data_IF_335192766820
#
_entry.id   IF_335192766820
#
_cell.length_a   1.000
_cell.length_b   1.000
_cell.length_c   1.000
_cell.angle_alpha   90.00
_cell.angle_beta   90.00
_cell.angle_gamma   90.00
#
_symmetry.space_group_name_H-M   'P 1'
#
loop_
_entity.id
_entity.type
_entity.pdbx_description
1 polymer ?
#
# COMPACT_ATOMS: atom_id res chain seq x y z
N UNK A 1 40.65 17.06 -3.50
CA UNK A 1 40.54 17.39 -4.56
C UNK A 1 40.75 16.24 -5.98
N UNK A 2 39.62 15.56 -6.20
CA UNK A 2 40.41 14.48 -7.27
C UNK A 2 40.53 15.32 -8.96
N UNK A 3 41.59 15.48 -9.18
CA UNK A 3 42.09 16.33 -10.64
C UNK A 3 40.86 15.51 -12.11
N UNK A 4 39.98 16.45 -12.48
CA UNK A 4 39.10 15.77 -13.41
C UNK A 4 39.83 15.57 -14.62
N UNK A 5 40.14 13.97 -14.76
CA UNK A 5 41.48 14.16 -16.09
C UNK A 5 40.84 14.69 -17.98
N UNK A 6 41.30 15.73 -18.12
CA UNK A 6 40.56 15.98 -19.05
C UNK A 6 41.20 14.82 -21.02
N UNK A 7 40.41 14.49 -21.05
CA UNK A 7 40.32 13.61 -22.10
C UNK A 7 39.66 14.39 -23.25
N UNK A 8 40.51 14.36 -24.54
CA UNK A 8 40.04 15.13 -25.69
C UNK A 8 40.70 14.54 -26.83
N UNK A 9 40.06 14.47 -28.06
CA UNK A 9 40.98 13.90 -29.54
C UNK A 9 41.02 15.54 -30.73
N UNK A 10 41.83 15.53 -31.06
CA UNK A 10 41.95 16.95 -32.02
C UNK A 10 42.96 16.13 -33.39
N UNK A 11 41.80 16.54 -34.30
CA UNK A 11 42.30 15.82 -35.39
C UNK A 11 42.25 13.79 -35.17
N UNK A 12 43.33 13.33 -35.31
CA UNK A 12 43.40 11.61 -34.83
C UNK A 12 44.29 11.36 -33.37
N UNK A 13 44.47 12.70 -33.13
CA UNK A 13 45.77 12.51 -31.41
C UNK A 13 44.54 12.27 -30.59
N UNK A 14 44.74 11.43 -29.56
CA UNK A 14 43.90 11.67 -28.26
C UNK A 14 45.08 12.69 -27.25
N UNK A 15 44.12 13.72 -26.59
CA UNK A 15 44.94 14.43 -25.88
C UNK A 15 44.46 13.95 -24.11
N UNK A 16 45.08 14.16 -23.33
CA UNK A 16 45.32 13.94 -22.04
C UNK A 16 45.72 15.46 -21.13
N UNK A 17 45.21 15.64 -20.85
CA UNK A 17 45.20 17.21 -19.85
C UNK A 17 46.21 18.29 -21.18
N UNK A 18 45.13 18.34 -22.38
CA UNK A 18 45.73 19.11 -23.49
C UNK A 18 47.16 18.45 -24.04
N UNK A 19 47.98 17.46 -23.31
CA UNK A 19 49.15 16.73 -23.98
C UNK A 19 49.23 15.78 -24.90
N UNK A 20 49.28 15.87 -26.23
CA UNK A 20 48.78 14.55 -27.44
C UNK A 20 49.58 13.28 -26.67
N UNK A 21 49.34 12.27 -26.27
CA UNK A 21 49.59 11.06 -26.01
C UNK A 21 49.21 9.64 -26.91
N UNK A 22 48.39 9.79 -27.40
CA UNK A 22 48.40 8.56 -28.41
C UNK A 22 47.30 8.82 -29.91
N UNK A 23 47.43 8.17 -30.92
CA UNK A 23 46.93 8.11 -31.95
C UNK A 23 45.46 7.23 -32.04
N UNK A 24 44.50 7.74 -32.53
CA UNK A 24 43.60 6.77 -32.92
C UNK A 24 42.47 7.00 -34.00
N UNK A 25 42.78 5.95 -35.40
CA UNK A 25 42.32 6.33 -36.75
C UNK A 25 40.94 5.31 -36.66
N UNK A 26 40.26 5.80 -37.60
CA UNK A 26 39.20 5.41 -38.14
C UNK A 26 38.67 4.78 -39.77
N UNK A 27 40.37 4.15 -39.96
CA UNK A 27 40.09 3.75 -41.49
C UNK A 27 39.09 3.31 -42.27
N UNK A 28 37.85 2.35 -41.86
CA UNK A 28 36.35 2.45 -42.14
C UNK A 28 35.70 2.83 -41.03
N UNK A 29 34.18 2.44 -41.26
CA UNK A 29 33.36 2.59 -40.52
C UNK A 29 33.05 1.84 -39.27
N UNK A 30 33.06 2.01 -38.05
CA UNK A 30 33.09 1.44 -36.47
C UNK A 30 34.26 0.63 -36.20
N UNK A 31 35.39 0.41 -37.20
CA UNK A 31 36.26 0.21 -36.71
C UNK A 31 37.42 1.33 -36.06
N UNK A 32 38.25 0.95 -35.05
CA UNK A 32 39.01 2.05 -34.42
C UNK A 32 40.51 1.35 -34.46
N UNK A 33 41.98 2.49 -34.52
CA UNK A 33 43.02 1.43 -34.42
C UNK A 33 43.99 2.68 -33.74
N UNK A 34 44.41 2.21 -32.81
CA UNK A 34 45.01 3.20 -31.23
C UNK A 34 46.82 2.69 -31.47
N UNK A 35 47.33 3.72 -31.78
CA UNK A 35 48.49 3.84 -32.13
C UNK A 35 49.20 4.59 -30.66
N UNK A 36 50.41 4.25 -30.38
CA UNK A 36 51.48 4.84 -29.98
C UNK A 36 52.14 6.08 -30.84
N UNK A 37 52.60 7.36 -30.27
CA UNK A 37 53.25 8.61 -30.84
C UNK A 37 54.31 8.06 -31.87
N UNK A 38 54.96 7.44 -31.79
CA UNK A 38 55.83 6.63 -32.69
C UNK A 38 55.54 5.63 -33.31
N UNK A 39 54.17 5.53 -33.65
CA UNK A 39 53.15 4.67 -34.69
C UNK A 39 53.14 3.47 -34.66
N UNK A 40 53.50 2.99 -33.47
CA UNK A 40 53.51 1.51 -32.65
C UNK A 40 51.64 0.99 -33.11
N UNK A 41 51.38 0.60 -33.21
CA UNK A 41 50.27 -0.21 -33.21
C UNK A 41 50.22 -0.92 -31.86
N UNK A 42 49.19 -0.60 -30.77
CA UNK A 42 48.80 -1.03 -29.84
C UNK A 42 47.46 -1.67 -29.46
N UNK A 43 46.74 -1.79 -30.18
CA UNK A 43 45.35 -2.60 -30.37
C UNK A 43 44.50 -1.90 -31.53
N UNK A 44 43.36 -2.54 -31.55
CA UNK A 44 42.36 -2.16 -32.41
C UNK A 44 41.45 -2.84 -32.14
N UNK A 45 39.45 -1.82 -32.67
CA UNK A 45 38.55 -2.60 -31.37
C UNK A 45 37.77 -1.98 -32.30
N UNK A 46 36.71 -2.89 -32.16
CA UNK A 46 35.02 -2.77 -33.64
C UNK A 46 34.25 -2.17 -32.16
N UNK A 47 33.43 -1.43 -32.81
CA UNK A 47 32.08 -1.11 -32.61
C UNK A 47 31.18 -1.92 -33.12
N UNK A 48 30.50 -2.90 -32.08
CA UNK A 48 29.37 -3.43 -32.77
C UNK A 48 28.04 -2.90 -32.01
N UNK A 49 26.44 -3.08 -32.68
CA UNK A 49 25.68 -3.17 -32.24
C UNK A 49 24.89 -4.50 -32.12
N UNK A 50 24.09 -4.79 -31.76
CA UNK A 50 22.74 -5.42 -31.49
C UNK A 50 21.50 -5.03 -30.75
N UNK A 51 20.31 -5.00 -32.04
CA UNK A 51 19.46 -4.88 -32.18
C UNK A 51 18.36 -5.75 -31.80
N UNK A 52 17.86 -4.85 -30.41
CA UNK A 52 16.46 -5.87 -30.07
C UNK A 52 15.37 -5.25 -30.54
N UNK A 53 13.87 -6.09 -30.17
CA UNK A 53 12.92 -5.81 -30.37
C UNK A 53 12.40 -4.77 -30.14
N UNK A 54 12.17 -3.83 -30.92
CA UNK A 54 11.68 -1.85 -30.08
C UNK A 54 12.53 -0.99 -30.19
N UNK A 55 13.22 -1.30 -31.34
CA UNK A 55 14.35 0.09 -31.91
C UNK A 55 16.04 0.17 -31.05
N UNK A 56 15.54 -0.25 -29.94
CA UNK A 56 16.87 0.00 -28.48
C UNK A 56 17.93 -1.33 -29.29
N UNK A 57 18.84 -0.39 -29.24
CA UNK A 57 20.84 -1.16 -29.64
C UNK A 57 21.65 -1.44 -28.54
N UNK A 58 21.96 -2.46 -28.17
CA UNK A 58 23.12 -2.80 -27.06
C UNK A 58 24.31 -2.46 -27.83
N UNK A 59 25.31 -1.86 -27.41
CA UNK A 59 26.66 -1.39 -28.15
C UNK A 59 27.49 -2.31 -27.07
N UNK A 60 29.00 -2.75 -27.96
CA UNK A 60 29.87 -3.19 -27.57
C UNK A 60 31.15 -2.64 -27.91
N UNK A 61 32.00 -2.62 -27.52
CA UNK A 61 33.24 -2.39 -28.22
C UNK A 61 33.69 -4.43 -28.02
N UNK A 62 34.83 -4.65 -29.47
CA UNK A 62 35.08 -5.94 -29.32
C UNK A 62 36.82 -5.86 -29.62
N UNK A 63 37.79 -6.14 -28.62
CA UNK A 63 39.10 -5.47 -29.11
C UNK A 63 40.10 -6.50 -29.04
N UNK A 64 41.19 -5.78 -29.87
CA UNK A 64 42.48 -7.12 -30.19
C UNK A 64 43.54 -6.42 -29.96
N UNK A 65 43.92 -7.25 -28.78
CA UNK A 65 45.73 -6.43 -28.83
C UNK A 65 46.27 -6.80 -29.84
N UNK A 66 47.52 -6.10 -30.14
CA UNK A 66 48.46 -6.06 -30.85
C UNK A 66 48.73 -7.47 -31.30
N UNK A 67 49.15 -8.29 -30.20
CA UNK A 67 49.49 -9.82 -30.12
C UNK A 67 48.51 -10.80 -30.30
N UNK A 68 47.37 -10.27 -30.52
CA UNK A 68 45.72 -11.09 -31.04
C UNK A 68 45.05 -11.37 -29.85
N UNK A 69 45.13 -11.17 -28.46
CA UNK A 69 44.47 -11.43 -27.46
C UNK A 69 43.33 -10.76 -27.83
N UNK A 70 41.78 -11.19 -27.84
CA UNK A 70 40.62 -10.59 -27.93
C UNK A 70 40.29 -10.16 -26.80
N UNK A 71 39.23 -9.52 -26.60
CA UNK A 71 37.62 -8.89 -25.39
C UNK A 71 37.17 -8.11 -25.59
N UNK A 72 36.01 -8.00 -24.53
CA UNK A 72 34.87 -7.15 -25.03
C UNK A 72 34.58 -6.35 -23.78
N UNK A 73 33.93 -5.22 -23.93
CA UNK A 73 33.86 -4.45 -22.88
C UNK A 73 32.35 -3.47 -23.57
N UNK A 74 31.52 -3.14 -22.54
CA UNK A 74 30.43 -2.54 -22.98
C UNK A 74 30.90 -0.94 -23.56
N UNK A 75 29.95 -0.89 -24.98
CA UNK A 75 30.42 0.65 -25.14
C UNK A 75 29.37 1.95 -24.49
N UNK A 76 29.88 2.79 -23.63
CA UNK A 76 29.24 3.89 -22.48
C UNK A 76 29.38 5.12 -23.15
N UNK A 77 28.61 5.70 -22.83
CA UNK A 77 28.44 7.86 -23.32
C UNK A 77 29.46 8.52 -22.04
N UNK A 78 29.98 8.31 -21.84
CA UNK A 78 30.45 9.08 -20.26
C UNK A 78 30.78 10.65 -20.78
N UNK A 79 30.50 11.47 -21.85
CA UNK A 79 30.93 12.25 -22.14
C UNK A 79 29.78 12.97 -22.97
N UNK A 80 29.42 13.97 -22.92
CA UNK A 80 28.62 14.61 -24.18
C UNK A 80 29.32 14.83 -25.54
N UNK A 81 29.28 14.26 -26.08
CA UNK A 81 29.51 14.47 -27.79
C UNK A 81 29.03 13.45 -28.41
N UNK A 82 28.64 13.84 -29.81
CA UNK A 82 28.49 12.79 -30.90
C UNK A 82 29.86 12.38 -31.75
N UNK A 83 30.75 12.93 -31.51
CA UNK A 83 32.18 12.19 -32.15
C UNK A 83 32.14 10.54 -31.51
N UNK A 84 31.93 9.20 -32.12
CA UNK A 84 31.95 7.78 -31.44
C UNK A 84 33.58 7.94 -31.13
N UNK A 85 34.25 8.00 -31.72
CA UNK A 85 35.80 8.26 -31.28
C UNK A 85 36.46 9.06 -30.11
N UNK A 86 35.56 9.99 -30.02
CA UNK A 86 35.94 10.82 -28.38
C UNK A 86 35.49 10.54 -27.35
N UNK A 87 34.18 9.54 -27.74
CA UNK A 87 33.77 8.68 -26.61
C UNK A 87 34.33 7.79 -26.07
N UNK A 88 34.87 6.69 -27.26
CA UNK A 88 35.52 5.95 -27.10
C UNK A 88 37.22 6.24 -25.89
N UNK A 89 37.81 7.14 -26.77
CA UNK A 89 39.49 7.41 -26.32
C UNK A 89 38.47 8.01 -24.59
N UNK A 90 37.35 8.89 -24.30
CA UNK A 90 37.13 9.27 -23.04
C UNK A 90 36.83 7.88 -22.17
N UNK A 91 36.01 6.87 -22.72
CA UNK A 91 35.98 5.56 -21.84
C UNK A 91 37.24 4.74 -21.57
N UNK A 92 37.92 4.71 -22.33
CA UNK A 92 39.36 4.22 -22.25
C UNK A 92 40.36 4.93 -21.32
N UNK A 93 40.29 5.85 -21.38
CA UNK A 93 40.83 7.00 -20.58
C UNK A 93 40.39 7.01 -19.15
N UNK A 94 39.16 6.94 -18.88
CA UNK A 94 38.49 7.18 -17.49
C UNK A 94 38.40 5.76 -16.86
N UNK A 95 37.46 5.20 -17.53
CA UNK A 95 37.66 3.47 -16.71
C UNK A 95 38.44 2.65 -16.43
N UNK A 96 39.40 2.58 -18.07
CA UNK A 96 40.06 1.77 -17.79
C UNK A 96 41.49 2.33 -18.18
N UNK A 97 42.47 4.15 -17.98
CA UNK A 97 43.65 4.58 -17.49
C UNK A 97 44.29 4.02 -18.28
N UNK A 98 43.40 3.78 -20.18
CA UNK A 98 44.67 3.37 -20.99
C UNK A 98 45.63 4.19 -21.18
N UNK A 99 45.68 6.20 -20.68
CA UNK A 99 46.34 7.22 -21.18
C UNK A 99 47.35 7.67 -19.92
N UNK A 100 48.10 7.74 -20.28
CA UNK A 100 48.78 8.54 -18.78
C UNK A 100 49.82 9.85 -19.81
N UNK A 101 50.39 10.97 -18.94
CA UNK A 101 50.87 12.15 -19.23
C UNK A 101 51.85 11.82 -20.21
N UNK A 102 52.61 10.12 -19.89
CA UNK A 102 53.83 9.58 -20.93
C UNK A 102 53.56 9.28 -22.26
N UNK A 103 52.14 9.14 -22.41
CA UNK A 103 51.43 8.34 -23.72
C UNK A 103 50.63 7.06 -23.27
N UNK A 104 50.80 6.14 -24.07
CA UNK A 104 49.64 4.61 -23.57
C UNK A 104 50.29 4.12 -22.46
N UNK A 105 49.08 3.50 -21.27
CA UNK A 105 49.58 2.94 -20.70
C UNK A 105 50.10 1.17 -20.69
N UNK A 106 50.73 0.91 -21.24
CA UNK A 106 51.27 -0.15 -22.02
C UNK A 106 51.47 -1.51 -20.67
N UNK A 107 51.21 -1.20 -19.83
CA UNK A 107 51.26 -2.11 -18.55
C UNK A 107 49.23 -2.77 -18.15
N UNK A 108 49.11 -1.48 -18.41
CA UNK A 108 47.31 -1.64 -17.82
C UNK A 108 46.77 -1.85 -19.33
N UNK A 109 47.19 -1.72 -20.10
CA UNK A 109 46.25 -2.20 -21.84
C UNK A 109 46.94 -3.60 -21.37
N UNK A 110 48.34 -4.38 -21.28
CA UNK A 110 48.64 -5.52 -21.34
C UNK A 110 47.75 -6.48 -20.07
N UNK A 111 47.57 -6.16 -18.81
CA UNK A 111 46.99 -6.60 -17.83
C UNK A 111 44.96 -6.62 -18.10
N UNK A 112 44.78 -5.30 -18.99
CA UNK A 112 43.18 -5.66 -19.36
C UNK A 112 43.32 -6.77 -20.30
N UNK A 113 43.92 -7.18 -21.15
CA UNK A 113 43.84 -7.95 -22.44
C UNK A 113 43.75 -9.64 -21.58
N UNK A 114 44.74 -9.92 -20.16
CA UNK A 114 44.53 -10.48 -19.58
C UNK A 114 43.50 -11.31 -18.62
N UNK A 115 42.68 -10.17 -18.59
CA UNK A 115 41.08 -10.52 -17.53
C UNK A 115 40.03 -11.31 -18.63
N UNK A 116 39.73 -12.42 -18.38
CA UNK A 116 39.09 -13.02 -18.89
C UNK A 116 37.72 -12.25 -18.61
N UNK A 117 36.60 -11.78 -19.62
CA UNK A 117 35.42 -10.88 -20.01
C UNK A 117 34.25 -12.08 -20.43
N UNK A 118 33.07 -11.63 -20.09
CA UNK A 118 32.05 -12.12 -20.52
C UNK A 118 32.15 -11.83 -22.00
N UNK A 119 31.52 -12.50 -22.56
CA UNK A 119 31.46 -12.35 -24.36
C UNK A 119 29.80 -11.39 -24.46
N UNK A 120 29.77 -10.39 -24.53
CA UNK A 120 29.04 -9.72 -24.95
C UNK A 120 28.23 -9.84 -26.03
N UNK A 121 29.07 -10.31 -27.05
CA UNK A 121 28.29 -10.50 -28.16
C UNK A 121 27.25 -11.74 -28.08
N UNK A 122 27.46 -12.92 -27.73
CA UNK A 122 26.93 -13.99 -26.99
C UNK A 122 25.76 -13.59 -26.63
N UNK A 123 25.95 -13.28 -25.56
CA UNK A 123 25.20 -12.58 -23.93
C UNK A 123 23.70 -11.28 -24.79
N UNK A 124 24.72 -10.61 -25.67
CA UNK A 124 23.41 -9.66 -26.62
C UNK A 124 22.73 -10.51 -27.73
N UNK A 125 23.33 -11.48 -28.17
CA UNK A 125 22.35 -12.56 -29.09
C UNK A 125 21.49 -13.13 -28.35
N UNK A 126 21.62 -13.20 -27.35
CA UNK A 126 20.66 -13.73 -26.02
C UNK A 126 19.83 -13.01 -25.97
N UNK A 127 19.55 -11.86 -25.54
CA UNK A 127 19.04 -10.95 -25.19
C UNK A 127 17.78 -10.75 -26.36
N UNK A 128 17.94 -10.77 -27.44
CA UNK A 128 17.88 -10.36 -28.51
C UNK A 128 16.64 -11.73 -29.11
N UNK A 129 17.55 -13.04 -28.98
CA UNK A 129 15.91 -14.14 -28.99
C UNK A 129 15.01 -13.42 -28.26
N UNK A 130 15.81 -13.37 -26.43
CA UNK A 130 14.32 -13.29 -25.93
C UNK A 130 13.68 -12.58 -26.13
N UNK A 131 14.29 -11.01 -26.23
CA UNK A 131 13.69 -10.11 -26.72
C UNK A 131 11.92 -10.43 -28.41
N UNK A 132 12.73 -10.92 -29.02
CA UNK A 132 12.13 -11.16 -30.09
C UNK A 132 10.73 -11.88 -29.71
N UNK A 133 10.94 -13.10 -28.69
CA UNK A 133 10.09 -14.02 -28.15
C UNK A 133 9.35 -13.07 -27.51
N UNK A 134 9.48 -12.33 -26.37
CA UNK A 134 8.67 -11.41 -25.92
C UNK A 134 7.69 -10.82 -26.47
N UNK A 135 8.13 -10.17 -28.05
CA UNK A 135 7.53 -9.31 -28.75
C UNK A 135 6.30 -10.27 -29.76
N UNK A 136 6.75 -11.16 -30.02
CA UNK A 136 5.93 -12.44 -30.33
C UNK A 136 4.79 -12.88 -29.72
N UNK A 137 4.97 -13.19 -28.19
CA UNK A 137 3.83 -14.07 -27.45
C UNK A 137 2.99 -12.51 -27.09
N UNK A 138 3.57 -11.24 -27.46
CA UNK A 138 3.07 -10.01 -27.20
C UNK A 138 1.86 -9.54 -28.11
N UNK A 139 2.58 -10.09 -29.31
CA UNK A 139 1.67 -10.18 -30.24
C UNK A 139 0.33 -10.90 -30.33
N UNK A 140 0.23 -12.44 -29.85
CA UNK A 140 -0.27 -13.50 -30.24
C UNK A 140 -0.91 -12.85 -29.15
N UNK A 141 -0.87 -12.44 -28.09
CA UNK A 141 -2.01 -12.12 -27.23
C UNK A 141 -2.94 -11.28 -27.73
N UNK A 142 -2.41 -10.08 -27.96
CA UNK A 142 -3.26 -8.85 -28.62
C UNK A 142 -3.72 -9.30 -29.84
N UNK A 143 -3.18 -10.32 -30.84
CA UNK A 143 -4.02 -11.25 -31.98
C UNK A 143 -5.41 -11.75 -31.30
N UNK A 144 -5.10 -12.53 -29.90
CA UNK A 144 -6.35 -13.49 -29.45
C UNK A 144 -7.51 -12.08 -29.05
N UNK A 145 -6.69 -11.24 -28.13
CA UNK A 145 -7.71 -10.19 -27.50
C UNK A 145 -8.57 -9.50 -28.91
N UNK A 146 -8.19 -9.31 -30.08
CA UNK A 146 -8.43 -8.80 -31.18
C UNK A 146 -9.83 -10.03 -31.72
N UNK A 147 -9.24 -10.99 -32.05
CA UNK A 147 -10.17 -12.11 -32.22
C UNK A 147 -11.30 -12.36 -31.34
N UNK A 148 -11.33 -12.08 -29.94
CA UNK A 148 -12.25 -13.01 -28.96
C UNK A 148 -12.85 -11.22 -28.99
N UNK A 149 -12.59 -10.39 -28.87
CA UNK A 149 -13.64 -9.43 -27.87
C UNK A 149 -13.50 -8.37 -29.26
N UNK A 150 -13.06 -8.07 -30.26
CA UNK A 150 -12.80 -7.36 -31.29
C UNK A 150 -13.20 -5.65 -30.51
N UNK A 151 -12.18 -5.27 -30.25
CA UNK A 151 -12.99 -3.41 -29.10
C UNK A 151 -12.78 -2.68 -30.70
N UNK A 152 -14.05 -1.97 -30.36
CA UNK A 152 -14.41 -0.32 -31.43
C UNK A 152 -14.93 0.33 -30.69
N UNK A 153 -14.36 1.85 -31.31
CA UNK A 153 -14.73 3.09 -30.47
C UNK A 153 -15.93 3.56 -31.37
N UNK A 154 -16.94 3.65 -30.59
CA UNK A 154 -18.06 4.85 -31.14
C UNK A 154 -17.75 5.55 -31.25
N UNK A 155 -18.42 6.56 -31.96
CA UNK A 155 -18.57 8.46 -32.34
C UNK A 155 -18.53 9.01 -31.03
N UNK A 156 -19.04 8.89 -29.59
CA UNK A 156 -19.08 9.62 -28.48
C UNK A 156 -18.20 8.76 -27.84
N UNK A 157 -17.47 8.52 -27.82
CA UNK A 157 -15.83 7.30 -27.09
C UNK A 157 -16.51 6.25 -26.57
N UNK A 158 -17.57 5.82 -27.30
CA UNK A 158 -18.36 4.39 -26.48
C UNK A 158 -17.44 3.19 -26.81
N UNK A 159 -17.18 2.62 -25.79
CA UNK A 159 -16.06 1.10 -26.58
C UNK A 159 -16.91 0.11 -25.82
N UNK A 160 -17.00 -0.30 -27.52
CA UNK A 160 -17.94 -1.15 -27.92
C UNK A 160 -17.21 -2.89 -28.01
N UNK A 161 -17.79 -4.17 -27.64
CA UNK A 161 -17.16 -5.06 -28.03
C UNK A 161 -18.28 -6.05 -28.87
N UNK A 162 -17.80 -7.17 -29.61
CA UNK A 162 -18.43 -8.07 -30.36
C UNK A 162 -17.90 -9.76 -30.33
N UNK A 163 -18.19 -10.13 -29.41
CA UNK A 163 -17.78 -11.69 -29.28
C UNK A 163 -18.49 -12.07 -29.79
N UNK A 164 -19.04 -11.78 -31.45
CA UNK A 164 -20.10 -12.61 -32.15
C UNK A 164 -21.46 -12.68 -31.57
N UNK A 165 -21.56 -11.55 -30.91
CA UNK A 165 -22.91 -11.32 -30.73
C UNK A 165 -23.41 -9.92 -31.16
N UNK A 166 -24.55 -9.95 -32.44
CA UNK A 166 -25.01 -8.44 -32.85
C UNK A 166 -26.17 -8.10 -31.82
N UNK A 167 -26.92 -6.94 -31.11
CA UNK A 167 -25.88 -5.77 -31.45
C UNK A 167 -24.22 -5.85 -30.64
N UNK A 168 -23.37 -4.65 -30.51
CA UNK A 168 -22.15 -5.25 -30.17
C UNK A 168 -22.22 -4.02 -29.19
N UNK A 169 -22.13 -4.92 -27.53
CA UNK A 169 -22.25 -4.35 -26.29
C UNK A 169 -21.65 -3.38 -25.66
N UNK A 170 -21.98 -2.16 -25.40
CA UNK A 170 -21.23 -1.04 -24.62
C UNK A 170 -20.38 -1.54 -23.75
N UNK A 171 -19.22 -1.24 -23.25
CA UNK A 171 -18.70 -1.79 -21.95
C UNK A 171 -17.77 -0.79 -21.57
N UNK A 172 -17.72 0.12 -21.60
CA UNK A 172 -17.02 1.78 -21.05
C UNK A 172 -16.90 2.84 -21.97
N UNK A 173 -16.60 3.93 -21.87
CA UNK A 173 -16.54 5.37 -22.61
C UNK A 173 -14.57 5.40 -22.30
N UNK A 174 -14.20 5.67 -23.29
CA UNK A 174 -13.30 6.72 -23.36
C UNK A 174 -13.13 8.43 -23.45
N UNK A 175 -12.63 9.16 -23.08
CA UNK A 175 -12.37 10.62 -22.96
C UNK A 175 -10.81 10.79 -23.91
N UNK A 176 -10.86 11.57 -24.98
CA UNK A 176 -9.68 12.00 -25.29
C UNK A 176 -9.26 13.30 -24.79
N UNK A 177 -7.71 13.89 -24.77
CA UNK A 177 -7.16 14.82 -24.47
C UNK A 177 -6.17 15.79 -25.22
N UNK A 178 -6.14 16.92 -25.01
CA UNK A 178 -4.43 17.11 -25.60
C UNK A 178 -3.13 16.84 -24.74
N UNK A 179 -2.76 16.48 -24.91
CA UNK A 179 -1.24 15.99 -24.32
C UNK A 179 0.16 16.47 -24.87
N UNK A 180 1.00 16.96 -24.38
CA UNK A 180 2.42 16.86 -25.00
C UNK A 180 3.66 16.38 -23.67
N UNK A 181 4.59 16.24 -24.58
CA UNK A 181 5.91 16.24 -23.98
C UNK A 181 5.93 17.00 -22.62
N UNK A 182 6.02 16.19 -21.33
CA UNK A 182 6.14 16.79 -19.72
C UNK A 182 4.69 17.40 -19.24
N UNK A 183 3.75 17.46 -20.04
CA UNK A 183 2.81 17.93 -19.63
C UNK A 183 1.47 16.64 -18.35
N UNK A 184 1.66 17.33 -17.39
CA UNK A 184 0.69 16.60 -16.17
C UNK A 184 -0.72 15.88 -16.52
N UNK A 185 -1.14 16.47 -17.66
CA UNK A 185 -2.59 16.33 -18.57
C UNK A 185 -2.44 15.06 -18.92
N UNK A 186 -3.49 14.13 -18.76
CA UNK A 186 -3.81 13.16 -19.03
C UNK A 186 -4.20 13.17 -20.62
N UNK A 187 -3.75 12.29 -21.63
CA UNK A 187 -3.95 11.90 -22.99
C UNK A 187 -4.94 11.19 -23.24
N UNK A 188 -5.28 10.47 -22.80
CA UNK A 188 -6.85 9.80 -22.26
C UNK A 188 -7.12 9.20 -20.69
N UNK A 189 -8.73 8.78 -20.60
CA UNK A 189 -8.91 8.41 -19.56
C UNK A 189 -9.67 7.16 -20.59
N UNK A 190 -9.80 5.87 -19.44
CA UNK A 190 -10.89 4.86 -20.08
C UNK A 190 -11.97 4.95 -18.57
N UNK A 191 -12.94 4.78 -18.94
CA UNK A 191 -14.07 4.47 -17.89
C UNK A 191 -14.82 3.33 -18.46
N UNK A 192 -15.27 2.56 -16.83
CA UNK A 192 -16.20 0.81 -17.12
C UNK A 192 -17.27 2.06 -16.82
N UNK A 193 -18.38 0.90 -17.47
CA UNK A 193 -19.98 1.38 -17.33
C UNK A 193 -20.43 1.58 -16.28
N UNK A 194 -19.76 1.70 -15.12
CA UNK A 194 -19.72 2.71 -13.69
C UNK A 194 -19.61 3.42 -13.42
N UNK A 195 -18.59 4.10 -14.47
CA UNK A 195 -18.16 5.52 -14.45
C UNK A 195 -16.33 5.68 -13.86
N UNK A 196 -16.52 4.53 -13.17
CA UNK A 196 -14.77 4.18 -12.57
C UNK A 196 -13.43 4.37 -13.80
N UNK A 197 -12.87 5.11 -13.48
CA UNK A 197 -11.54 5.59 -14.05
C UNK A 197 -11.16 4.28 -13.90
N UNK A 198 -10.61 3.45 -14.78
CA UNK A 198 -10.39 2.14 -15.04
C UNK A 198 -8.65 2.42 -15.08
N UNK A 199 -8.05 3.28 -16.55
CA UNK A 199 -7.09 3.94 -17.07
C UNK A 199 -6.86 5.15 -17.31
N UNK A 200 -5.85 5.75 -17.35
CA UNK A 200 -5.54 7.07 -17.40
C UNK A 200 -4.11 6.83 -18.22
N UNK A 201 -3.77 7.41 -19.14
CA UNK A 201 -2.87 7.38 -19.82
C UNK A 201 -1.66 8.74 -20.15
N UNK A 202 -0.39 8.88 -19.70
CA UNK A 202 0.09 10.03 -20.20
C UNK A 202 1.18 10.06 -20.76
N UNK A 203 2.12 11.13 -21.80
CA UNK A 203 3.27 11.01 -22.37
C UNK A 203 4.34 10.40 -21.89
N UNK A 204 5.47 9.46 -22.01
CA UNK A 204 6.18 9.00 -20.95
C UNK A 204 7.53 10.02 -21.94
N UNK A 205 8.47 10.31 -20.70
CA UNK A 205 9.54 11.01 -21.20
C UNK A 205 10.61 9.92 -22.13
N UNK A 206 10.63 8.53 -22.15
CA UNK A 206 11.19 7.80 -22.67
C UNK A 206 10.82 7.51 -24.21
N UNK A 207 10.53 8.37 -24.90
CA UNK A 207 9.93 8.10 -26.45
C UNK A 207 8.51 8.67 -26.66
N UNK A 208 8.28 9.31 -28.42
CA UNK A 208 7.60 9.79 -28.77
C UNK A 208 6.18 8.73 -28.38
N UNK A 209 6.33 7.63 -28.57
CA UNK A 209 5.36 6.09 -28.87
C UNK A 209 5.24 5.45 -27.68
N UNK A 210 5.95 6.27 -26.53
CA UNK A 210 6.09 5.43 -25.30
C UNK A 210 5.09 6.09 -24.35
N UNK A 211 3.92 5.28 -23.67
CA UNK A 211 2.94 6.48 -22.62
C UNK A 211 3.10 5.64 -21.58
N UNK A 212 2.80 6.07 -20.27
CA UNK A 212 2.55 6.11 -19.17
C UNK A 212 1.30 5.65 -18.95
N UNK A 213 0.48 4.69 -17.88
CA UNK A 213 -1.26 3.91 -17.76
C UNK A 213 -0.74 4.00 -16.62
N UNK A 214 -1.92 4.68 -15.56
CA UNK A 214 -2.15 4.90 -14.24
C UNK A 214 -3.22 4.11 -14.51
N UNK A 215 -3.60 3.13 -13.34
CA UNK A 215 -5.15 2.52 -13.11
C UNK A 215 -5.77 2.54 -12.14
N UNK A 216 -6.74 2.32 -11.92
CA UNK A 216 -8.15 2.30 -10.79
C UNK A 216 -7.20 1.51 -9.25
N UNK A 217 -6.46 0.13 -10.02
CA UNK A 217 -6.01 -0.05 -8.61
C UNK A 217 -4.60 0.18 -8.40
N UNK A 218 -4.14 1.77 -8.76
CA UNK A 218 -2.92 2.08 -8.46
C UNK A 218 -1.46 1.46 -8.84
N UNK A 219 -1.98 0.28 -9.94
CA UNK A 219 -0.95 0.01 -10.78
C UNK A 219 -0.35 0.72 -11.92
N UNK A 220 1.15 0.91 -12.56
CA UNK A 220 1.15 1.70 -13.06
C UNK A 220 2.40 0.77 -14.40
N UNK A 221 2.24 1.07 -15.40
CA UNK A 221 2.83 0.20 -16.98
C UNK A 221 3.30 1.10 -18.19
N UNK A 222 4.41 0.59 -18.62
CA UNK A 222 4.36 1.24 -19.54
C UNK A 222 3.46 0.80 -21.29
N UNK A 223 2.25 1.77 -21.88
CA UNK A 223 2.35 0.89 -22.99
C UNK A 223 3.12 1.57 -24.30
N UNK A 224 3.80 0.46 -24.75
CA UNK A 224 4.63 0.80 -26.27
C UNK A 224 3.55 0.62 -27.51
N UNK A 225 3.32 1.99 -28.07
CA UNK A 225 2.00 1.87 -29.01
C UNK A 225 3.26 2.16 -30.60
N UNK A 226 2.29 1.31 -31.57
CA UNK A 226 2.91 1.38 -32.89
C UNK A 226 2.94 2.91 -33.38
N UNK A 227 2.24 3.90 -33.13
CA UNK A 227 1.68 5.14 -33.49
C UNK A 227 1.69 6.14 -32.65
N UNK A 228 2.22 7.21 -33.29
CA UNK A 228 1.79 8.19 -32.11
C UNK A 228 0.63 8.80 -32.05
N UNK A 229 0.02 9.02 -30.82
CA UNK A 229 -1.00 10.03 -29.93
C UNK A 229 -1.08 10.99 -30.78
N UNK A 230 -2.65 11.47 -31.29
CA UNK A 230 -3.20 12.36 -31.62
C UNK A 230 -5.01 12.37 -31.20
N UNK A 231 -5.15 13.28 -30.90
CA UNK A 231 -6.60 13.88 -30.24
C UNK A 231 -7.52 13.26 -31.83
N UNK A 232 -8.80 12.73 -31.42
CA UNK A 232 -9.23 11.96 -32.40
C UNK A 232 -8.58 10.68 -33.26
N UNK A 233 -8.01 9.96 -33.04
CA UNK A 233 -6.79 8.81 -33.33
C UNK A 233 -8.03 7.60 -32.80
N UNK A 234 -9.25 6.92 -33.59
CA UNK A 234 -9.73 6.10 -33.06
C UNK A 234 -9.07 4.62 -33.40
N UNK A 235 -7.60 4.61 -34.16
CA UNK A 235 -7.53 3.46 -34.39
C UNK A 235 -5.83 3.06 -32.95
N UNK A 236 -5.02 4.25 -32.23
CA UNK A 236 -4.48 4.70 -31.28
C UNK A 236 -5.69 3.86 -30.12
N UNK A 237 -6.46 4.41 -30.33
CA UNK A 237 -7.41 4.40 -29.03
C UNK A 237 -7.75 2.80 -28.39
N UNK A 238 -8.22 2.10 -30.33
CA UNK A 238 -8.62 0.84 -30.46
C UNK A 238 -7.38 -0.04 -29.77
N UNK A 239 -5.85 0.31 -30.08
CA UNK A 239 -4.86 -0.31 -30.05
C UNK A 239 -4.91 0.07 -28.34
N UNK A 240 -4.97 0.84 -27.66
CA UNK A 240 -4.82 1.30 -26.40
C UNK A 240 -5.54 -0.04 -25.40
N UNK A 241 -7.11 0.17 -25.56
CA UNK A 241 -8.18 -0.98 -25.19
C UNK A 241 -7.61 -2.47 -24.94
N UNK A 242 -7.34 -2.75 -26.77
CA UNK A 242 -6.38 -4.28 -26.91
C UNK A 242 -5.39 -4.42 -25.88
N UNK A 243 -5.14 -3.17 -25.58
CA UNK A 243 -3.50 -3.46 -24.91
C UNK A 243 -3.99 -3.81 -22.67
N UNK A 244 -4.84 -2.64 -22.80
CA UNK A 244 -5.63 -2.50 -21.58
C UNK A 244 -6.04 -4.29 -20.90
N UNK A 245 -6.80 -4.48 -22.71
CA UNK A 245 -7.50 -5.83 -22.09
C UNK A 245 -6.41 -6.96 -21.96
N UNK A 246 -5.03 -6.71 -23.05
CA UNK A 246 -4.27 -7.77 -22.73
C UNK A 246 -3.35 -7.90 -21.03
N UNK A 247 -3.63 -6.67 -20.19
CA UNK A 247 -3.14 -6.35 -19.02
C UNK A 247 -3.82 -6.54 -18.06
N UNK A 248 -5.57 -7.25 -18.49
CA UNK A 248 -6.13 -7.99 -17.80
C UNK A 248 -7.38 -7.01 -17.27
N UNK A 249 -7.51 -5.34 -18.06
CA UNK A 249 -8.80 -4.61 -17.14
C UNK A 249 -9.37 -4.44 -18.61
N UNK A 250 -10.66 -5.15 -18.42
CA UNK A 250 -11.40 -5.75 -19.52
C UNK A 250 -12.75 -5.14 -19.90
N UNK A 251 -12.66 -3.84 -18.31
CA UNK A 251 -13.87 -2.69 -18.51
C UNK A 251 -15.44 -3.44 -18.09
N UNK A 252 -16.56 -3.24 -18.14
CA UNK A 252 -17.87 -3.80 -17.91
C UNK A 252 -17.77 -3.22 -16.33
N UNK A 253 -18.02 -4.20 -15.71
CA UNK A 253 -18.25 -4.41 -14.36
C UNK A 253 -17.04 -4.38 -13.14
N UNK A 254 -15.43 -4.52 -13.51
CA UNK A 254 -14.86 -5.13 -13.36
C UNK A 254 -14.50 -4.51 -11.94
N UNK A 255 -13.93 -3.18 -12.21
CA UNK A 255 -13.54 -2.02 -11.43
C UNK A 255 -14.22 -2.31 -10.32
N UNK A 256 -15.75 -2.18 -10.10
CA UNK A 256 -16.82 -2.47 -9.54
C UNK A 256 -16.19 -3.37 -8.25
N UNK A 257 -16.60 -4.22 -9.08
CA UNK A 257 -16.77 -6.01 -8.16
C UNK A 257 -15.23 -5.89 -7.75
N UNK A 258 -14.24 -5.60 -8.35
CA UNK A 258 -12.93 -5.49 -7.11
C UNK A 258 -12.83 -4.58 -5.92
N UNK A 259 -13.43 -3.97 -6.11
CA UNK A 259 -13.70 -2.37 -5.25
C UNK A 259 -14.45 -3.10 -3.78
N UNK A 260 -15.42 -3.74 -4.71
CA UNK A 260 -16.66 -4.26 -3.77
C UNK A 260 -15.95 -5.17 -3.07
N UNK A 261 -15.32 -6.22 -3.31
CA UNK A 261 -14.08 -7.61 -2.91
C UNK A 261 -13.31 -6.60 -1.42
N UNK A 262 -12.73 -6.00 -2.31
CA UNK A 262 -11.95 -5.41 -1.32
C UNK A 262 -12.28 -4.29 -0.41
N UNK A 263 -13.44 -3.71 -0.16
CA UNK A 263 -14.73 -3.58 0.74
C UNK A 263 -15.21 -4.56 1.59
N UNK A 264 -15.46 -5.60 1.12
CA UNK A 264 -15.67 -6.70 1.78
C UNK A 264 -14.58 -7.15 2.74
N UNK A 265 -13.68 -7.68 2.09
CA UNK A 265 -12.18 -8.03 3.04
C UNK A 265 -11.80 -6.79 3.60
N UNK A 266 -11.99 -5.44 3.85
CA UNK A 266 -11.66 -4.66 4.74
C UNK A 266 -12.69 -4.83 5.94
N UNK A 267 -13.86 -4.82 5.71
CA UNK A 267 -15.10 -5.06 6.35
C UNK A 267 -14.96 -5.91 7.33
N UNK A 268 -14.43 -7.53 6.64
CA UNK A 268 -14.32 -8.87 7.41
C UNK A 268 -13.21 -8.35 8.38
N UNK A 269 -12.02 -7.97 7.44
CA UNK A 269 -10.84 -7.92 8.52
C UNK A 269 -10.94 -7.00 9.89
N UNK A 270 -11.86 -6.00 9.64
CA UNK A 270 -12.48 -4.74 10.80
C UNK A 270 -13.13 -5.25 12.09
N UNK A 271 -13.66 -6.22 11.66
CA UNK A 271 -14.87 -7.11 12.41
C UNK A 271 -14.06 -8.28 13.11
N UNK A 272 -13.51 -9.20 12.50
CA UNK A 272 -12.29 -9.60 13.33
C UNK A 272 -11.34 -9.48 14.32
N UNK A 273 -10.94 -7.60 14.04
CA UNK A 273 -10.44 -6.90 14.89
C UNK A 273 -11.14 -6.56 15.83
N UNK A 274 -12.31 -6.54 16.31
CA UNK A 274 -13.22 -5.20 16.61
C UNK A 274 -13.21 -6.06 18.25
N UNK A 275 -13.51 -5.22 18.89
CA UNK A 275 -14.28 -6.19 20.55
C UNK A 275 -15.57 -6.25 20.39
N UNK A 276 -16.75 -5.69 18.60
CA UNK A 276 -17.80 -6.03 19.06
C UNK A 276 -18.35 -7.46 18.76
N UNK A 277 -19.53 -7.32 19.01
CA UNK A 277 -19.97 -8.66 19.24
C UNK A 277 -20.97 -8.94 18.19
N UNK A 278 -20.81 -9.29 17.17
CA UNK A 278 -21.96 -9.94 15.87
C UNK A 278 -22.15 -11.13 16.07
N UNK A 279 -23.99 -11.54 16.62
CA UNK A 279 -24.62 -12.64 16.23
C UNK A 279 -24.21 -13.58 17.22
N UNK A 280 -23.58 -13.04 18.15
CA UNK A 280 -22.62 -14.24 19.08
C UNK A 280 -23.74 -15.11 20.22
N UNK A 281 -23.69 -16.75 20.54
CA UNK A 281 -24.37 -16.91 20.84
C UNK A 281 -24.54 -16.41 22.54
N UNK A 282 -25.79 -15.99 23.15
CA UNK A 282 -25.77 -16.18 24.83
C UNK A 282 -26.91 -15.82 25.42
N UNK A 283 -27.32 -14.68 26.17
CA UNK A 283 -28.34 -14.42 26.48
C UNK A 283 -28.44 -13.28 27.68
N UNK A 284 -29.85 -12.46 27.42
CA UNK A 284 -30.52 -11.52 28.37
C UNK A 284 -31.02 -11.47 29.34
N UNK A 285 -30.52 -11.06 30.52
CA UNK A 285 -31.50 -11.27 31.98
C UNK A 285 -32.19 -9.58 32.09
N UNK A 286 -33.12 -9.64 31.65
CA UNK A 286 -33.95 -8.55 32.00
C UNK A 286 -34.18 -8.38 33.65
N UNK A 287 -34.85 -7.61 33.88
CA UNK A 287 -34.44 -6.60 35.13
C UNK A 287 -35.14 -7.12 36.53
N UNK A 288 -36.27 -8.41 35.84
CA UNK A 288 -36.96 -9.02 36.63
C UNK A 288 -36.44 -10.25 36.91
N UNK A 289 -35.40 -10.73 36.03
CA UNK A 289 -34.46 -11.62 36.44
C UNK A 289 -34.99 -12.80 35.41
N UNK A 290 -35.70 -12.58 34.39
CA UNK A 290 -36.01 -13.37 33.82
C UNK A 290 -34.93 -13.91 32.84
N UNK A 291 -34.08 -14.73 32.20
CA UNK A 291 -33.12 -15.38 31.08
C UNK A 291 -33.89 -15.55 29.72
N UNK A 292 -33.49 -14.97 28.59
CA UNK A 292 -34.01 -15.36 27.60
C UNK A 292 -32.92 -15.43 26.39
N UNK A 293 -32.26 -16.78 25.83
CA UNK A 293 -31.30 -17.21 25.12
C UNK A 293 -31.47 -16.30 23.65
N UNK A 294 -30.40 -16.58 22.97
CA UNK A 294 -30.63 -16.18 21.32
C UNK A 294 -29.34 -15.45 21.21
N UNK A 295 -29.11 -15.14 19.46
CA UNK A 295 -27.87 -14.05 19.20
C UNK A 295 -27.47 -13.11 19.67
N UNK A 296 -26.48 -12.54 20.09
CA UNK A 296 -26.30 -11.42 20.87
C UNK A 296 -25.51 -10.53 19.95
N UNK A 297 -26.08 -9.41 19.58
CA UNK A 297 -25.36 -8.53 18.69
C UNK A 297 -24.66 -6.93 19.51
N UNK A 298 -23.42 -6.53 19.65
CA UNK A 298 -23.26 -5.32 20.65
C UNK A 298 -22.23 -4.65 19.66
N UNK A 299 -22.55 -3.57 19.44
CA UNK A 299 -21.24 -2.75 18.97
C UNK A 299 -20.95 -1.31 20.17
N UNK A 300 -19.32 -2.06 20.66
CA UNK A 300 -19.04 -1.21 21.83
C UNK A 300 -18.33 -0.32 21.38
N UNK A 301 -17.72 -0.05 20.05
CA UNK A 301 -16.51 0.59 19.36
C UNK A 301 -16.90 0.74 17.81
N UNK A 302 -16.50 1.97 16.88
CA UNK A 302 -16.85 2.62 15.50
C UNK A 302 -15.63 1.13 15.04
N UNK A 303 -16.12 0.51 13.72
CA UNK A 303 -15.96 -0.69 13.19
C UNK A 303 -14.51 0.51 12.00
N UNK A 304 -13.52 0.27 12.32
CA UNK A 304 -11.95 1.13 11.71
C UNK A 304 -11.60 -0.12 10.58
N UNK A 305 -12.30 -0.04 9.50
CA UNK A 305 -11.69 -0.39 8.22
C UNK A 305 -10.57 0.28 7.29
N UNK A 306 -10.47 1.40 7.53
CA UNK A 306 -8.98 1.89 7.39
C UNK A 306 -7.62 2.00 8.00
N UNK A 307 -7.68 1.18 9.10
CA UNK A 307 -6.69 0.94 10.19
C UNK A 307 -6.29 1.99 10.58
N UNK A 308 -6.97 3.57 10.77
CA UNK A 308 -7.03 4.43 11.43
C UNK A 308 -6.68 4.90 12.72
N UNK A 309 -6.92 3.34 13.30
CA UNK A 309 -6.77 3.21 15.12
C UNK A 309 -7.78 4.22 15.89
N UNK A 310 -9.26 4.67 15.17
CA UNK A 310 -10.32 5.64 15.55
C UNK A 310 -11.24 4.28 15.84
N UNK A 311 -11.45 4.44 17.69
CA UNK A 311 -12.23 3.78 18.27
C UNK A 311 -13.89 4.13 18.57
N UNK A 312 -14.12 5.45 18.52
CA UNK A 312 -15.06 6.44 18.93
C UNK A 312 -15.44 7.59 17.66
N UNK A 313 -16.65 7.87 17.57
CA UNK A 313 -17.28 8.88 16.65
C UNK A 313 -16.41 10.30 16.50
N UNK A 314 -15.77 10.44 16.11
CA UNK A 314 -15.47 12.04 16.20
C UNK A 314 -16.27 13.12 16.06
N UNK A 315 -17.28 13.05 15.86
CA UNK A 315 -18.48 13.73 16.00
C UNK A 315 -19.77 13.05 15.98
N UNK A 316 -20.81 13.73 16.55
CA UNK A 316 -22.16 13.79 16.79
C UNK A 316 -22.02 12.17 18.18
N UNK A 317 -23.28 11.73 18.54
CA UNK A 317 -23.78 10.88 19.85
C UNK A 317 -22.99 9.80 19.85
N UNK A 318 -21.88 9.39 20.85
CA UNK A 318 -21.69 7.79 21.04
C UNK A 318 -22.66 7.40 21.61
N UNK A 319 -23.46 6.01 20.38
CA UNK A 319 -24.06 4.96 20.50
C UNK A 319 -23.04 3.79 21.02
N UNK A 320 -22.23 3.60 20.52
CA UNK A 320 -21.19 2.42 21.18
C UNK A 320 -21.32 2.13 22.62
N UNK A 321 -21.72 0.36 22.91
CA UNK A 321 -21.89 0.02 23.83
C UNK A 321 -23.36 0.60 24.57
N UNK A 322 -24.19 1.84 24.54
CA UNK A 322 -25.50 1.58 24.97
C UNK A 322 -26.56 0.84 24.76
N UNK A 323 -26.27 -0.09 23.32
CA UNK A 323 -27.48 -0.93 23.11
C UNK A 323 -27.04 -2.36 22.94
N UNK A 324 -27.89 -3.61 23.22
CA UNK A 324 -27.62 -4.78 22.64
C UNK A 324 -28.72 -5.65 22.22
N UNK A 325 -28.64 -5.86 21.25
CA UNK A 325 -29.38 -6.53 20.33
C UNK A 325 -29.75 -8.29 20.29
N UNK A 326 -30.57 -8.93 20.91
CA UNK A 326 -30.78 -10.21 21.09
C UNK A 326 -32.01 -10.66 20.01
N UNK A 327 -31.21 -11.77 19.18
CA UNK A 327 -32.57 -12.43 18.05
C UNK A 327 -32.20 -13.63 18.59
N UNK A 328 -33.84 -13.88 18.68
CA UNK A 328 -34.36 -15.20 18.81
C UNK A 328 -35.13 -15.60 17.96
N UNK A 329 -35.04 -17.84 17.57
CA UNK A 329 -35.75 -18.00 17.25
C UNK A 329 -37.74 -18.25 17.79
N UNK A 330 -37.85 -17.63 16.85
CA UNK A 330 -39.82 -17.88 16.65
C UNK A 330 -40.46 -18.29 16.00
N UNK A 331 -41.63 -19.42 16.44
CA UNK A 331 -42.44 -19.93 15.55
C UNK A 331 -42.73 -19.64 13.74
N UNK A 332 -42.46 -18.14 13.64
CA UNK A 332 -42.59 -17.49 12.28
C UNK A 332 -41.51 -16.67 12.17
N UNK A 333 -40.65 -17.70 12.47
CA UNK A 333 -39.09 -16.29 12.08
C UNK A 333 -38.51 -15.86 13.09
N UNK A 334 -37.53 -15.26 12.82
CA UNK A 334 -36.89 -14.42 14.04
C UNK A 334 -36.93 -13.38 14.47
N UNK A 335 -37.30 -13.55 15.59
CA UNK A 335 -37.89 -12.13 16.85
C UNK A 335 -36.46 -11.41 17.04
N UNK A 336 -36.33 -9.66 16.62
CA UNK A 336 -35.56 -8.99 16.95
C UNK A 336 -35.53 -8.00 18.07
N UNK A 337 -34.91 -8.37 19.23
CA UNK A 337 -35.66 -7.62 20.46
C UNK A 337 -33.95 -6.79 20.86
N UNK A 338 -34.04 -4.84 20.85
CA UNK A 338 -33.24 -4.01 21.29
C UNK A 338 -33.19 -4.17 23.06
N UNK A 339 -32.53 -3.84 23.41
CA UNK A 339 -32.14 -3.68 24.66
C UNK A 339 -31.43 -2.57 24.90
N UNK A 340 -31.61 -1.35 25.61
CA UNK A 340 -30.65 0.13 26.34
C UNK A 340 -30.24 0.07 27.73
N UNK A 341 -29.09 0.31 28.10
CA UNK A 341 -28.30 -0.17 28.84
C UNK A 341 -28.91 0.77 30.38
N UNK A 342 -29.40 1.32 30.02
CA UNK A 342 -30.44 2.14 31.20
C UNK A 342 -31.75 1.25 31.37
N UNK A 343 -31.77 0.45 30.90
CA UNK A 343 -33.30 -0.81 31.19
C UNK A 343 -33.09 -1.69 32.51
N UNK A 344 -32.04 -1.77 33.05
CA UNK A 344 -31.66 -2.29 34.02
C UNK A 344 -31.43 -3.79 33.82
N UNK A 345 -30.79 -4.26 32.80
CA UNK A 345 -30.89 -5.68 32.21
C UNK A 345 -28.98 -6.09 31.93
N UNK A 346 -28.41 -7.16 32.06
CA UNK A 346 -27.61 -7.64 31.69
C UNK A 346 -27.53 -8.72 30.85
N UNK A 347 -26.48 -8.63 30.28
CA UNK A 347 -26.51 -10.01 29.15
C UNK A 347 -24.90 -10.88 28.90
N UNK A 348 -24.63 -11.76 29.10
CA UNK A 348 -23.83 -12.81 28.85
C UNK A 348 -23.56 -13.11 27.41
N UNK A 349 -22.57 -13.69 27.55
CA UNK A 349 -21.58 -14.70 26.06
C UNK A 349 -20.46 -15.68 26.67
N UNK A 350 -20.34 -16.45 25.97
CA UNK A 350 -19.32 -17.83 25.96
C UNK A 350 -18.06 -17.05 25.68
N UNK A 351 -17.42 -17.12 27.11
CA UNK A 351 -15.67 -16.74 26.55
C UNK A 351 -14.82 -17.76 27.41
N UNK A 352 -13.84 -18.45 26.47
CA UNK A 352 -12.68 -19.78 27.37
C UNK A 352 -13.33 -20.59 28.22
N UNK A 353 -14.34 -21.68 28.27
CA UNK A 353 -14.92 -21.75 29.03
C UNK A 353 -15.81 -21.59 29.74
N UNK A 354 -15.77 -20.36 30.58
CA UNK A 354 -16.72 -19.54 31.36
C UNK A 354 -17.48 -18.75 30.24
N UNK A 355 -18.29 -17.62 31.06
CA UNK A 355 -19.15 -16.53 30.53
C UNK A 355 -18.47 -15.27 30.74
N UNK A 356 -18.52 -14.38 29.71
CA UNK A 356 -18.39 -12.96 29.86
C UNK A 356 -19.43 -12.25 30.17
N UNK A 357 -20.19 -11.52 31.25
CA UNK A 357 -21.49 -11.11 31.74
C UNK A 357 -21.42 -9.51 31.60
N UNK A 358 -21.77 -8.62 30.93
CA UNK A 358 -21.83 -7.45 30.63
C UNK A 358 -23.30 -6.61 31.36
N UNK A 359 -22.87 -5.32 31.80
CA UNK A 359 -23.81 -4.69 33.08
C UNK A 359 -24.05 -3.23 32.50
N UNK A 360 -25.37 -3.06 32.39
CA UNK A 360 -25.85 -1.90 31.79
C UNK A 360 -25.87 -1.21 33.18
N UNK A 361 -24.84 0.13 32.92
CA UNK A 361 -24.95 1.33 34.33
C UNK A 361 -24.33 2.46 33.42
N UNK A 362 -24.81 4.10 34.65
CA UNK A 362 -24.64 5.11 34.63
C UNK A 362 -23.53 5.23 35.52
N UNK A 363 -22.14 6.01 35.08
CA UNK A 363 -21.06 6.15 35.82
C UNK A 363 -20.90 7.31 36.21
N UNK A 364 -20.37 7.59 37.24
CA UNK A 364 -19.83 9.05 37.88
C UNK A 364 -18.00 9.28 37.31
N UNK A 365 -17.65 10.14 36.66
CA UNK A 365 -16.56 10.30 35.98
C UNK A 365 -15.97 10.57 34.62
N UNK A 366 -17.22 9.94 34.02
CA UNK A 366 -17.06 10.34 32.43
C UNK A 366 -17.61 11.43 31.73
N UNK A 367 -16.45 12.66 32.42
CA UNK A 367 -17.22 14.16 32.07
C UNK A 367 -17.19 14.28 30.28
N UNK A 368 -16.42 13.48 29.30
CA UNK A 368 -15.82 13.86 28.44
C UNK A 368 -17.39 13.08 27.11
N UNK A 369 -17.47 12.00 27.55
CA UNK A 369 -18.69 11.07 26.77
C UNK A 369 -20.12 11.75 27.63
N UNK A 370 -19.99 12.45 28.55
CA UNK A 370 -21.22 13.44 29.06
C UNK A 370 -21.02 15.19 28.11
N UNK A 371 -20.50 15.10 27.99
CA UNK A 371 -20.19 16.30 27.41
C UNK A 371 -20.48 16.25 26.22
N UNK A 372 -20.20 15.09 25.06
CA UNK A 372 -20.25 14.62 24.15
C UNK A 372 -21.68 14.73 23.16
N UNK A 373 -22.52 13.52 24.81
CA UNK A 373 -24.00 13.17 24.38
C UNK A 373 -24.73 14.12 24.75
N UNK A 374 -24.91 15.11 25.80
CA UNK A 374 -25.19 16.51 26.10
C UNK A 374 -25.67 17.50 24.82
N UNK A 375 -23.88 17.59 23.96
CA UNK A 375 -23.69 18.74 22.83
C UNK A 375 -24.79 17.98 21.29
N UNK A 376 -24.64 16.16 21.60
CA UNK A 376 -25.89 15.74 20.52
C UNK A 376 -27.06 15.96 20.55
N UNK A 377 -27.53 16.11 21.91
CA UNK A 377 -29.16 16.11 22.46
C UNK A 377 -29.35 14.54 22.66
N UNK A 378 -28.27 14.27 23.32
CA UNK A 378 -28.54 12.61 23.32
C UNK A 378 -28.47 11.90 24.89
N UNK A 379 -29.42 12.06 25.32
CA UNK A 379 -29.91 11.92 26.93
C UNK A 379 -29.82 11.21 28.06
N UNK A 380 -29.20 9.60 27.12
CA UNK A 380 -28.50 8.48 27.61
C UNK A 380 -26.84 8.13 27.73
N UNK A 381 -26.46 7.78 29.00
CA UNK A 381 -25.16 7.93 29.34
C UNK A 381 -24.69 6.42 30.31
N UNK A 382 -26.03 5.29 29.89
CA UNK A 382 -25.78 4.09 30.09
C UNK A 382 -24.72 3.62 29.15
N UNK A 383 -24.05 2.86 30.18
CA UNK A 383 -23.26 1.94 29.22
C UNK A 383 -23.19 0.63 29.65
N UNK A 384 -22.90 -0.29 29.06
CA UNK A 384 -22.61 -2.00 29.16
C UNK A 384 -21.42 -1.86 29.54
N UNK A 385 -20.60 -2.74 30.66
CA UNK A 385 -19.57 -2.59 31.40
C UNK A 385 -19.58 -4.14 31.45
N UNK A 386 -18.31 -5.03 30.80
CA UNK A 386 -17.63 -6.39 31.38
C UNK A 386 -17.66 -6.50 32.78
N UNK A 387 -17.99 -7.53 33.48
CA UNK A 387 -17.70 -8.24 34.84
C UNK A 387 -16.81 -8.63 34.80
N UNK A 388 -15.58 -8.68 35.66
CA UNK A 388 -14.44 -8.54 36.02
C UNK A 388 -14.34 -9.42 37.27
N UNK A 389 -15.31 -8.69 38.23
CA UNK A 389 -15.34 -9.57 39.81
C UNK A 389 -16.21 -9.22 40.52
N UNK A 390 -17.30 -10.46 40.86
CA UNK A 390 -18.10 -9.56 41.95
C UNK A 390 -18.14 -9.97 43.31
N UNK A 391 -18.13 -9.43 44.26
CA UNK A 391 -18.31 -9.76 45.74
C UNK A 391 -19.75 -9.24 46.21
N UNK A 392 -20.18 -10.45 47.45
CA UNK A 392 -22.08 -10.19 47.28
C UNK A 392 -22.81 -8.80 47.38
N UNK A 393 -22.33 -8.03 47.34
CA UNK A 393 -22.81 -6.47 47.44
C UNK A 393 -21.83 -5.32 46.43
N UNK A 394 -21.03 -5.74 45.79
CA UNK A 394 -20.14 -4.96 45.13
C UNK A 394 -19.42 -6.10 43.82
N UNK A 395 -19.50 -5.06 42.70
CA UNK A 395 -18.99 -5.45 41.25
C UNK A 395 -17.70 -4.62 41.25
N UNK A 396 -16.46 -5.23 40.79
CA UNK A 396 -15.80 -4.92 39.60
C UNK A 396 -16.07 -4.80 38.14
N UNK A 397 -16.03 -3.81 37.45
CA UNK A 397 -16.12 -4.04 35.87
C UNK A 397 -15.38 -3.22 35.14
N UNK A 398 -15.45 -3.61 34.01
CA UNK A 398 -14.13 -2.96 33.15
C UNK A 398 -14.85 -2.56 31.88
N UNK A 399 -14.19 -1.44 31.48
CA UNK A 399 -14.96 -0.43 29.97
C UNK A 399 -14.33 -1.83 28.84
N UNK A 400 -15.24 -2.24 28.03
CA UNK A 400 -14.94 -3.32 26.72
C UNK A 400 -13.84 -2.45 26.07
N UNK A 401 -13.51 -1.82 25.96
CA UNK A 401 -12.73 -0.94 24.73
C UNK A 401 -11.52 -0.13 25.35
N UNK A 402 -11.66 0.50 26.69
CA UNK A 402 -11.17 1.03 27.28
C UNK A 402 -10.45 0.15 28.78
N UNK A 403 -9.48 -0.82 28.46
CA UNK A 403 -9.13 -1.73 29.14
C UNK A 403 -8.79 -1.44 31.05
N UNK A 404 -8.03 0.05 30.44
CA UNK A 404 -7.49 0.86 32.01
C UNK A 404 -8.79 1.45 32.68
N UNK A 405 -9.79 1.26 32.11
CA UNK A 405 -11.09 2.06 32.83
C UNK A 405 -11.44 0.98 33.50
N UNK A 406 -11.61 1.15 34.33
CA UNK A 406 -12.35 0.28 35.44
C UNK A 406 -14.30 1.04 36.22
N UNK A 407 -14.68 0.50 37.03
CA UNK A 407 -16.08 0.75 37.50
C UNK A 407 -16.49 0.49 38.65
N UNK A 408 -16.36 0.64 39.79
CA UNK A 408 -16.51 0.32 40.95
C UNK A 408 -18.08 0.01 41.00
N UNK A 409 -19.35 -0.73 41.19
CA UNK A 409 -20.71 -0.38 41.44
C UNK A 409 -21.10 -1.40 42.83
N UNK A 410 -21.39 -0.71 44.14
CA UNK A 410 -22.04 -0.98 44.95
C UNK A 410 -23.77 -1.35 44.92
N UNK A 411 -24.49 -2.17 45.78
CA UNK A 411 -25.93 -2.36 45.87
C UNK A 411 -26.34 -0.77 46.02
N UNK A 412 -26.00 -0.52 47.37
CA UNK A 412 -26.37 1.04 47.45
C UNK A 412 -26.51 2.33 46.94
N UNK A 413 -25.34 2.36 45.99
CA UNK A 413 -25.25 3.50 45.25
C UNK A 413 -25.62 3.28 43.98
N UNK A 414 -26.95 4.54 43.53
CA UNK A 414 -27.72 4.33 42.24
C UNK A 414 -26.34 4.15 40.88
N UNK A 415 -25.55 5.11 41.24
CA UNK A 415 -24.17 5.29 39.89
C UNK A 415 -23.17 4.08 40.22
N UNK A 416 -22.32 3.85 39.39
CA UNK A 416 -20.91 3.40 39.19
C UNK A 416 -19.63 4.37 40.17
N UNK A 417 -18.85 4.13 40.09
CA UNK A 417 -17.63 4.79 40.32
C UNK A 417 -16.37 3.95 39.53
N UNK A 418 -16.37 5.27 38.34
CA UNK A 418 -15.24 4.97 37.48
C UNK A 418 -13.45 5.29 38.14
N UNK A 419 -12.52 4.70 37.57
CA UNK A 419 -11.54 4.14 37.97
C UNK A 419 -11.05 4.65 36.89
N UNK A 420 -10.35 5.58 36.18
CA UNK A 420 -9.74 6.53 34.80
C UNK A 420 -8.11 6.32 34.69
N UNK A 421 -7.91 7.68 34.21
CA UNK A 421 -6.66 8.00 33.73
C UNK A 421 -5.95 9.16 34.61
N UNK A 422 -7.01 9.33 35.83
CA UNK A 422 -6.63 10.37 36.80
C UNK A 422 -5.83 9.54 37.71
N UNK A 423 -4.97 10.76 38.42
CA UNK A 423 -3.80 10.62 39.07
C UNK A 423 -4.83 9.59 40.91
N UNK A 424 -4.24 8.74 41.04
CA UNK A 424 -4.54 8.13 41.93
C UNK A 424 -4.76 8.81 43.31
N UNK A 425 -4.49 9.50 43.89
CA UNK A 425 -4.72 10.67 44.74
C UNK A 425 -6.13 10.80 44.51
N UNK A 426 -6.58 11.37 43.75
CA UNK A 426 -7.57 12.29 43.38
C UNK A 426 -9.01 10.53 43.52
N UNK A 427 -8.45 9.47 42.50
CA UNK A 427 -9.24 8.33 43.08
C UNK A 427 -9.66 7.95 43.62
N UNK A 428 -8.55 7.99 44.82
CA UNK A 428 -8.61 7.42 45.88
C UNK A 428 -9.45 8.33 46.60
N UNK A 429 -9.50 9.51 46.86
CA UNK A 429 -10.20 10.23 47.80
C UNK A 429 -11.50 10.35 47.30
N UNK A 430 -12.14 9.77 45.79
CA UNK A 430 -13.30 10.13 45.46
C UNK A 430 -13.78 8.42 45.89
N UNK A 431 -12.86 7.66 45.71
CA UNK A 431 -13.41 5.96 45.82
C UNK A 431 -13.33 6.10 47.69
N UNK A 432 -12.96 6.46 48.23
CA UNK A 432 -13.08 6.11 49.73
C UNK A 432 -14.29 7.06 50.16
N UNK A 433 -14.67 8.31 49.84
CA UNK A 433 -16.21 9.02 49.55
C UNK A 433 -16.93 8.21 49.12
N UNK A 434 -17.07 7.48 47.80
CA UNK A 434 -17.84 6.27 47.25
C UNK A 434 -18.15 5.14 48.19
N UNK A 435 -16.97 4.44 48.99
CA UNK A 435 -16.86 3.98 49.90
C UNK A 435 -16.93 3.51 51.15
N UNK A 436 -17.75 4.62 51.74
CA UNK A 436 -17.67 5.59 53.27
C UNK A 436 -18.52 4.59 53.88
N UNK A 437 -19.19 3.56 53.49
CA UNK A 437 -19.87 3.08 54.13
C UNK A 437 -19.36 1.76 54.72
N UNK A 438 -17.62 1.65 53.94
CA UNK A 438 -17.10 0.77 54.69
C UNK A 438 -15.52 1.46 55.46
N UNK A 439 -15.91 1.84 56.65
CA UNK A 439 -14.84 2.79 57.22
C UNK A 439 -13.07 2.20 57.29
N UNK A 440 -13.16 1.04 57.53
CA UNK A 440 -11.91 0.21 57.11
C UNK A 440 -11.18 0.63 55.76
N UNK A 441 -11.88 -0.10 54.75
CA UNK A 441 -11.67 0.13 53.29
C UNK A 441 -11.19 1.99 52.82
N UNK A 442 -12.56 3.20 53.54
CA UNK A 442 -12.32 4.46 53.16
C UNK A 442 -11.43 4.66 53.53
N UNK A 443 -10.55 4.34 54.97
CA UNK A 443 -9.67 5.18 55.47
C UNK A 443 -8.60 4.47 54.87
N UNK A 444 -7.85 3.27 54.39
CA UNK A 444 -7.22 3.12 53.56
C UNK A 444 -7.02 3.31 52.22
N UNK A 445 -8.16 3.27 51.56
CA UNK A 445 -8.05 4.82 50.56
C UNK A 445 -7.47 5.94 50.85
N UNK A 446 -7.97 6.85 51.98
CA UNK A 446 -7.25 7.91 52.04
C UNK A 446 -5.64 8.08 52.41
N UNK A 447 -5.45 7.06 52.79
CA UNK A 447 -3.99 6.94 53.09
C UNK A 447 -3.07 6.62 51.96
N UNK A 448 -3.87 6.50 50.64
CA UNK A 448 -2.92 6.73 49.40
C UNK A 448 -1.87 5.61 49.09
N UNK A 449 -1.87 4.39 49.78
CA UNK A 449 -1.13 3.59 49.70
C UNK A 449 -1.18 2.28 48.83
N UNK A 450 -2.23 2.56 47.94
CA UNK A 450 -2.92 1.98 46.39
C UNK A 450 -2.92 2.44 45.37
N UNK A 451 -2.20 1.60 44.27
CA UNK A 451 -2.05 1.65 42.90
C UNK A 451 -3.58 1.35 42.28
N UNK A 452 -4.53 2.06 42.27
CA UNK A 452 -5.80 2.31 41.49
C UNK A 452 -5.56 1.35 39.95
N UNK A 453 -4.71 1.80 39.13
CA UNK A 453 -4.77 0.92 38.23
C UNK A 453 -4.40 -0.26 38.17
N UNK A 454 -4.02 -1.20 39.02
CA UNK A 454 -3.88 -2.15 38.92
C UNK A 454 -4.70 -3.27 39.53
N UNK A 455 -5.42 -4.02 38.43
CA UNK A 455 -6.79 -4.73 38.74
C UNK A 455 -6.52 -5.75 40.14
N UNK A 456 -5.65 -6.35 40.69
CA UNK A 456 -5.33 -7.07 41.58
C UNK A 456 -5.95 -6.41 43.04
N UNK A 457 -5.16 -4.89 42.86
CA UNK A 457 -5.72 -4.16 44.21
C UNK A 457 -7.01 -3.86 43.66
N UNK A 458 -7.83 -3.84 43.24
CA UNK A 458 -9.08 -3.58 42.64
C UNK A 458 -9.75 -4.50 43.24
N UNK A 459 -9.27 -5.42 42.61
CA UNK A 459 -10.00 -7.02 43.53
C UNK A 459 -9.83 -7.20 45.19
N UNK A 460 -8.66 -6.72 45.79
CA UNK A 460 -8.50 -6.49 47.06
C UNK A 460 -9.23 -5.58 47.02
N UNK A 461 -9.93 -4.58 47.36
CA UNK A 461 -10.63 -3.77 47.38
C UNK A 461 -12.15 -3.93 47.53
N UNK A 462 -12.51 -4.57 46.47
CA UNK A 462 -13.92 -5.09 46.59
C UNK A 462 -13.94 -6.83 47.50
N UNK A 463 -12.62 -7.00 47.81
CA UNK A 463 -13.48 -8.36 48.62
C UNK A 463 -13.14 -7.68 50.02
N UNK A 464 -12.63 -6.85 50.48
CA UNK A 464 -12.58 -5.79 51.55
C UNK A 464 -13.69 -5.47 51.72
N UNK A 465 -14.33 -4.68 51.47
CA UNK A 465 -15.52 -4.17 51.17
C UNK A 465 -16.86 -5.13 51.55
N UNK A 466 -17.06 -6.04 50.78
CA UNK A 466 -17.72 -7.18 50.89
C UNK A 466 -17.41 -7.99 52.18
N UNK A 467 -16.84 -7.90 53.15
CA UNK A 467 -16.69 -8.02 54.34
C UNK A 467 -17.11 -7.37 55.21
N UNK A 468 -17.67 -6.22 54.73
CA UNK A 468 -17.97 -5.24 55.55
C UNK A 468 -19.58 -5.35 56.28
N UNK A 469 -19.79 -5.55 57.32
CA UNK A 469 -21.14 -5.21 58.08
C UNK A 469 -22.10 -4.05 57.94
N UNK A 470 -23.00 -4.19 57.68
CA UNK A 470 -24.03 -2.97 57.82
C UNK A 470 -23.60 -2.31 59.23
#
# INVERSE_FOLDING_TARGET
>A
MALCQKIGIKKDKVLYNEKEVAVIKSPYRNHYEVYTLDDKKAFDLDLKGVALSGQEILYYLDMKSADGRTTQIPYEVLVTSFKVDRIIAHQLGVKYNFFTDKGLNTEEINRFFDVKRENLGDKYLQAKAGSIAAENDRQSTLSNIRSIYNPRIGSKGEILVNNGSYPAKIIGYSSMFNCGFSSANPCLEVRDLDGIRVATLYQSNRGIKTYVVKTFDNNEFTYPSPRTYAPSDYAFMNEFVTYLFAEGYTLGHQAYQKNQELQQAKIKDAVDRSINLYDVPGYVVDRSGKKTEGLITIWFEQLDTERTGQKLPSEGADLFGQRVTLKTSLPRGMGTKTYNADSGIRFCVPYNGGEDCYYGLDVKGELMKKLQNYGALHGNNYYFYRLVAKENKIMLLQDPVELQKYVIKTDIQPKGQMIDNRSSEKLSLKLADYLKDCKPVSESLKNNNLDLKNQDNLIGIITEYGKCKK
#
